data_IF_310227027307
#
_entry.id   IF_310227027307
#
_cell.length_a   1.000
_cell.length_b   1.000
_cell.length_c   1.000
_cell.angle_alpha   90.00
_cell.angle_beta   90.00
_cell.angle_gamma   90.00
#
_symmetry.space_group_name_H-M   'P 1'
#
loop_
_entity.id
_entity.type
_entity.pdbx_description
1 polymer ?
#
# COMPACT_ATOMS: atom_id res chain seq x y z
N UNK A 1 -19.94 -21.31 35.67
CA UNK A 1 -20.01 -20.31 34.88
C UNK A 1 -18.88 -19.33 34.82
N UNK A 2 -18.34 -19.25 35.81
CA UNK A 2 -17.10 -17.81 35.14
C UNK A 2 -16.32 -18.69 34.25
N UNK A 3 -15.42 -19.95 34.58
CA UNK A 3 -14.59 -20.73 33.88
C UNK A 3 -14.96 -20.61 32.14
N UNK A 4 -16.66 -21.29 31.84
CA UNK A 4 -16.88 -21.19 30.70
C UNK A 4 -17.29 -20.21 30.00
N UNK A 5 -17.17 -18.94 30.42
CA UNK A 5 -17.30 -17.41 29.96
C UNK A 5 -15.73 -16.92 29.29
N UNK A 6 -15.25 -17.51 30.56
CA UNK A 6 -13.28 -16.95 30.24
C UNK A 6 -12.89 -18.01 29.13
N UNK A 7 -13.55 -19.03 28.82
CA UNK A 7 -13.15 -19.92 28.27
C UNK A 7 -13.56 -19.61 26.64
N UNK A 8 -14.72 -18.55 26.55
CA UNK A 8 -15.07 -18.40 25.08
C UNK A 8 -14.49 -17.07 24.85
N UNK A 9 -14.06 -15.84 25.96
CA UNK A 9 -13.61 -14.98 25.85
C UNK A 9 -12.32 -15.61 25.13
N UNK A 10 -11.31 -15.63 25.67
CA UNK A 10 -9.71 -16.46 25.07
C UNK A 10 -10.06 -16.80 23.91
N UNK A 11 -11.60 -17.87 23.11
CA UNK A 11 -11.19 -18.42 21.88
C UNK A 11 -12.00 -16.77 21.26
N UNK A 12 -12.17 -15.60 21.62
CA UNK A 12 -12.74 -14.86 21.13
C UNK A 12 -11.35 -13.93 20.38
N UNK A 13 -10.71 -13.85 21.32
CA UNK A 13 -9.73 -13.02 21.36
C UNK A 13 -8.54 -13.91 20.49
N UNK A 14 -8.27 -14.81 20.56
CA UNK A 14 -7.43 -16.01 19.68
C UNK A 14 -7.41 -15.91 18.40
N UNK A 15 -9.02 -15.73 18.10
CA UNK A 15 -9.78 -15.56 16.23
C UNK A 15 -8.86 -14.07 16.07
N UNK A 16 -9.20 -13.25 17.06
CA UNK A 16 -8.75 -11.98 16.36
C UNK A 16 -7.36 -11.82 16.19
N UNK A 17 -6.57 -12.97 17.39
CA UNK A 17 -4.91 -12.47 17.22
C UNK A 17 -4.59 -13.17 16.16
N UNK A 18 -5.59 -14.59 15.49
CA UNK A 18 -5.26 -15.33 14.12
C UNK A 18 -5.36 -14.31 12.94
N UNK A 19 -6.59 -13.37 13.09
CA UNK A 19 -6.72 -12.43 11.90
C UNK A 19 -5.35 -11.27 11.79
N UNK A 20 -4.86 -11.10 13.04
CA UNK A 20 -3.87 -10.24 12.98
C UNK A 20 -2.80 -10.84 12.30
N UNK A 21 -2.50 -11.63 12.70
CA UNK A 21 -1.34 -12.68 12.20
C UNK A 21 -1.37 -12.69 10.63
N UNK A 22 -2.96 -13.13 9.73
CA UNK A 22 -3.04 -13.06 8.91
C UNK A 22 -2.37 -11.80 7.98
N UNK A 23 -3.12 -10.70 8.53
CA UNK A 23 -2.72 -9.47 8.00
C UNK A 23 -1.79 -9.13 8.03
N UNK A 24 -0.84 -9.67 8.83
CA UNK A 24 0.67 -9.85 8.77
C UNK A 24 1.53 -10.21 7.57
N UNK A 25 1.25 -11.27 7.25
CA UNK A 25 1.59 -12.12 6.24
C UNK A 25 1.30 -11.32 5.08
N UNK A 26 0.77 -10.80 4.49
CA UNK A 26 0.23 -9.80 3.50
C UNK A 26 0.39 -8.44 3.42
N UNK A 27 1.06 -8.03 4.41
CA UNK A 27 1.93 -7.00 4.37
C UNK A 27 3.29 -7.03 4.02
N UNK A 28 3.90 -6.02 3.18
CA UNK A 28 5.04 -6.19 2.76
C UNK A 28 6.37 -5.38 3.74
N UNK A 29 7.26 -6.34 4.37
CA UNK A 29 7.82 -5.81 5.68
C UNK A 29 9.28 -6.34 5.62
N UNK A 30 10.12 -5.98 6.18
CA UNK A 30 11.38 -6.38 6.62
C UNK A 30 11.72 -7.61 7.20
N UNK A 31 12.53 -8.81 7.05
CA UNK A 31 12.38 -9.86 7.70
C UNK A 31 12.84 -9.36 9.43
N UNK A 32 13.42 -8.44 10.09
CA UNK A 32 13.33 -7.44 11.23
C UNK A 32 12.29 -7.07 11.47
N UNK A 33 11.04 -6.52 10.70
CA UNK A 33 10.42 -5.44 11.30
C UNK A 33 9.32 -6.61 12.62
N UNK A 34 9.25 -6.10 13.95
CA UNK A 34 8.32 -6.77 14.61
C UNK A 34 6.96 -5.33 14.90
N UNK A 35 5.98 -6.05 13.87
CA UNK A 35 5.18 -5.27 14.05
C UNK A 35 4.10 -5.11 15.69
N UNK A 36 3.90 -4.33 16.22
CA UNK A 36 2.66 -4.11 16.98
C UNK A 36 1.34 -3.92 16.57
N UNK A 37 0.04 -4.50 16.99
CA UNK A 37 -1.11 -3.85 16.41
C UNK A 37 -1.62 -2.65 15.60
N UNK A 38 -1.19 -1.79 16.50
CA UNK A 38 -1.42 -0.47 15.68
C UNK A 38 -0.54 0.29 14.74
N UNK A 39 0.88 -0.45 14.57
CA UNK A 39 1.69 -0.50 13.43
C UNK A 39 0.88 -1.47 12.24
N UNK A 40 0.95 -2.45 12.57
CA UNK A 40 0.51 -3.46 11.72
C UNK A 40 -1.33 -2.76 10.69
N UNK A 41 -2.15 -2.38 11.32
CA UNK A 41 -3.38 -1.24 11.11
C UNK A 41 -2.98 -0.24 10.17
N UNK A 42 -1.78 0.66 10.56
CA UNK A 42 -1.35 1.65 10.10
C UNK A 42 -0.58 1.56 8.70
N UNK A 43 0.26 0.42 8.77
CA UNK A 43 0.80 -0.13 7.34
C UNK A 43 0.39 -0.74 6.68
N UNK A 44 -0.91 -1.36 6.64
CA UNK A 44 -2.02 -1.94 6.12
C UNK A 44 -2.84 -0.53 4.80
N UNK A 45 -3.57 0.18 6.11
CA UNK A 45 -3.44 1.50 5.55
C UNK A 45 -2.93 1.70 4.32
N UNK A 46 -1.26 2.10 4.64
CA UNK A 46 -0.40 2.61 3.58
C UNK A 46 -0.16 2.19 2.50
N UNK A 47 -0.12 0.54 2.74
CA UNK A 47 0.05 -0.29 1.69
C UNK A 47 -1.27 -0.50 0.60
N UNK A 48 -2.68 0.05 1.49
CA UNK A 48 -3.89 -0.02 0.02
C UNK A 48 -3.44 1.47 -0.49
N UNK A 49 -2.81 2.33 0.08
CA UNK A 49 -2.79 3.39 -0.64
C UNK A 49 -2.33 3.11 -1.49
N UNK A 50 -1.01 2.66 -1.33
CA UNK A 50 0.62 2.54 -2.13
C UNK A 50 -0.11 1.56 -3.47
N UNK A 51 -1.02 0.57 -3.20
CA UNK A 51 -1.83 0.09 -4.23
C UNK A 51 -2.69 0.79 -5.37
N UNK A 52 -3.19 1.51 -4.53
CA UNK A 52 -4.26 2.59 -5.40
C UNK A 52 -3.50 3.53 -6.22
N UNK A 53 -2.61 4.49 -5.90
CA UNK A 53 -1.73 4.66 -6.88
C UNK A 53 -0.58 4.12 -8.19
N UNK A 54 -0.78 2.92 -7.38
CA UNK A 54 0.03 2.24 -8.98
C UNK A 54 -0.97 1.61 -9.95
N UNK A 55 -1.94 1.29 -8.97
CA UNK A 55 -3.18 1.31 -10.52
C UNK A 55 -4.01 2.22 -11.27
N UNK A 56 -3.25 3.99 -10.93
CA UNK A 56 -4.14 4.54 -11.56
C UNK A 56 -2.96 5.37 -12.17
N UNK A 57 -1.79 5.44 -11.97
CA UNK A 57 -0.43 4.91 -12.77
C UNK A 57 -0.24 4.21 -13.88
N UNK A 58 -1.55 2.97 -13.69
CA UNK A 58 -1.47 2.37 -15.05
C UNK A 58 -2.28 2.76 -15.92
N UNK A 59 -3.22 3.37 -15.42
CA UNK A 59 -4.34 3.88 -16.17
C UNK A 59 -4.71 4.89 -17.30
N UNK A 60 -3.20 5.89 -16.83
CA UNK A 60 -2.99 7.12 -17.62
C UNK A 60 -1.51 6.34 -18.39
N UNK A 61 -1.78 5.55 -19.21
CA UNK A 61 -0.80 5.52 -20.12
C UNK A 61 -0.25 6.95 -21.02
N UNK A 62 1.02 7.31 -22.01
CA UNK A 62 0.45 8.47 -22.57
C UNK A 62 -0.35 8.93 -23.55
N UNK A 63 -1.12 9.83 -23.43
CA UNK A 63 -1.74 9.88 -24.29
C UNK A 63 -0.99 10.81 -25.99
N UNK A 64 -1.63 10.04 -26.70
CA UNK A 64 -0.59 9.90 -28.05
C UNK A 64 -0.92 11.23 -28.51
N UNK A 65 0.12 12.21 -28.62
CA UNK A 65 -0.04 13.24 -29.77
C UNK A 65 -0.81 12.60 -31.24
N UNK A 66 -2.35 13.28 -31.37
CA UNK A 66 -2.97 13.23 -32.13
C UNK A 66 -4.46 13.76 -32.51
N UNK A 67 -4.50 15.32 -32.51
CA UNK A 67 -5.88 15.65 -32.71
C UNK A 67 -5.30 17.53 -32.60
N UNK A 68 -5.34 18.14 -33.64
CA UNK A 68 -5.35 19.42 -33.39
C UNK A 68 -6.94 20.31 -33.31
N UNK A 69 -6.56 21.23 -32.25
CA UNK A 69 -8.07 21.34 -32.32
C UNK A 69 -7.99 22.37 -30.94
N UNK A 70 -7.56 23.57 -30.68
CA UNK A 70 -8.66 24.78 -29.98
C UNK A 70 -8.60 24.95 -28.63
N UNK A 71 -7.54 25.48 -27.55
CA UNK A 71 -8.41 26.79 -26.56
C UNK A 71 -8.11 26.55 -25.37
N UNK A 72 -8.13 26.89 -24.37
CA UNK A 72 -7.99 27.45 -23.13
C UNK A 72 -7.03 27.04 -22.56
N UNK A 73 -6.07 27.96 -21.55
CA UNK A 73 -5.01 27.53 -20.78
C UNK A 73 -5.42 27.50 -19.16
N UNK A 74 -4.45 26.42 -18.71
CA UNK A 74 -3.48 27.06 -17.12
C UNK A 74 -2.70 26.38 -17.26
N UNK A 75 -1.17 27.10 -17.54
CA UNK A 75 0.14 26.89 -17.16
C UNK A 75 0.27 26.49 -15.33
N UNK A 76 0.39 25.41 -14.79
CA UNK A 76 1.22 25.60 -13.60
C UNK A 76 2.51 24.82 -13.53
N UNK A 77 3.28 25.40 -13.04
CA UNK A 77 4.86 25.43 -13.39
C UNK A 77 5.02 24.76 -11.56
N UNK A 78 5.69 23.61 -11.44
CA UNK A 78 6.43 23.15 -10.52
C UNK A 78 5.90 22.01 -9.80
N UNK A 79 7.16 20.86 -9.97
CA UNK A 79 6.36 19.51 -9.34
C UNK A 79 7.55 18.52 -10.15
N UNK A 80 8.83 18.51 -9.87
CA UNK A 80 10.19 18.08 -10.26
C UNK A 80 9.61 16.27 -10.74
N UNK A 81 9.14 15.99 -11.60
CA UNK A 81 9.06 14.66 -12.74
C UNK A 81 10.44 13.93 -11.21
N UNK A 82 9.91 13.09 -9.88
CA UNK A 82 10.47 12.06 -9.60
C UNK A 82 10.04 10.81 -10.32
N UNK A 83 11.22 10.52 -10.89
CA UNK A 83 11.29 9.07 -11.42
C UNK A 83 10.15 8.28 -11.61
N UNK A 84 9.82 8.26 -13.14
CA UNK A 84 8.66 7.15 -13.94
C UNK A 84 9.50 6.20 -13.50
N UNK A 85 9.03 5.79 -12.42
CA UNK A 85 9.77 4.12 -11.80
C UNK A 85 8.12 3.45 -12.44
N UNK A 86 8.48 2.31 -13.34
CA UNK A 86 7.96 1.86 -14.63
C UNK A 86 7.69 0.45 -13.31
N UNK A 87 7.06 0.50 -12.20
CA UNK A 87 7.14 -0.40 -11.26
C UNK A 87 5.75 -1.85 -11.67
N UNK A 88 5.89 -1.75 -13.02
CA UNK A 88 4.69 -2.61 -13.64
C UNK A 88 5.53 -3.62 -14.89
N UNK A 89 6.32 -3.87 -14.45
CA UNK A 89 7.18 -4.79 -15.32
C UNK A 89 7.75 -6.39 -15.06
N UNK A 90 7.73 -6.13 -13.45
CA UNK A 90 8.15 -7.36 -12.60
C UNK A 90 7.10 -7.74 -11.55
N UNK A 91 6.87 -9.32 -11.82
CA UNK A 91 6.24 -9.78 -10.76
C UNK A 91 6.17 -9.60 -9.37
N UNK A 92 5.57 -10.23 -8.46
CA UNK A 92 5.19 -10.05 -6.89
C UNK A 92 6.51 -9.44 -5.91
N UNK A 93 7.58 -9.66 -6.43
CA UNK A 93 8.89 -9.04 -5.82
C UNK A 93 8.89 -7.65 -5.64
N UNK A 94 8.62 -7.18 -6.70
CA UNK A 94 8.57 -5.86 -7.17
C UNK A 94 7.46 -4.74 -6.38
N UNK A 95 6.75 -5.42 -6.18
CA UNK A 95 5.65 -4.61 -5.50
C UNK A 95 5.96 -4.28 -4.18
N UNK A 96 6.80 -5.26 -3.23
CA UNK A 96 7.83 -4.93 -1.85
C UNK A 96 8.52 -4.29 -2.24
N UNK A 97 9.26 -4.77 -3.06
CA UNK A 97 10.55 -3.70 -2.81
C UNK A 97 9.94 -2.19 -3.13
N UNK A 98 9.34 -1.76 -3.73
CA UNK A 98 8.77 -0.24 -4.38
C UNK A 98 7.58 0.21 -3.49
N UNK A 99 7.22 -0.97 -2.82
CA UNK A 99 6.32 -0.04 -1.30
C UNK A 99 7.64 -0.11 -0.69
N UNK A 100 8.57 -0.54 0.09
CA UNK A 100 9.68 -0.38 0.96
C UNK A 100 9.96 0.93 0.24
N UNK A 101 10.77 1.23 -0.59
CA UNK A 101 11.04 2.43 -1.09
C UNK A 101 10.02 3.55 -1.29
N UNK A 102 9.18 3.38 -1.57
CA UNK A 102 7.54 4.54 -1.30
C UNK A 102 7.52 4.68 0.41
N UNK A 103 7.79 4.06 1.00
CA UNK A 103 7.05 3.97 2.57
C UNK A 103 7.95 4.96 3.27
N UNK A 104 9.82 5.07 2.68
CA UNK A 104 10.54 6.06 3.24
C UNK A 104 10.53 7.20 2.88
N UNK A 105 9.85 7.31 1.56
CA UNK A 105 10.38 9.19 0.86
C UNK A 105 9.23 9.77 1.50
N UNK A 106 8.97 9.87 2.59
CA UNK A 106 7.56 10.86 3.41
C UNK A 106 8.12 11.31 5.04
N UNK A 107 9.63 10.56 5.20
CA UNK A 107 9.77 11.13 6.71
C UNK A 107 10.65 12.33 7.01
#
# INVERSE_FOLDING_TARGET
>A
QRVMANVRERQRTQSLNDAYAQLRQIIPTLPSDKLSKIQTLKLATRYIDFLYQVLRTDQQGPMEAGGEGGGGGQVVPGGDGASSCSYVAAGGDCLSYAFSVWRMEGE
#
